data_IF_586863809563
#
_entry.id   IF_586863809563
#
_cell.length_a   1.000
_cell.length_b   1.000
_cell.length_c   1.000
_cell.angle_alpha   90.00
_cell.angle_beta   90.00
_cell.angle_gamma   90.00
#
_symmetry.space_group_name_H-M   'P 1'
#
loop_
_entity.id
_entity.type
_entity.pdbx_description
1 polymer ?
#
# COMPACT_ATOMS: atom_id res chain seq x y z
N UNK A 1 7.62 -20.26 -2.24
CA UNK A 1 8.81 -19.98 -3.51
C UNK A 1 10.32 -19.90 -3.06
N UNK A 2 10.60 -18.94 -2.42
CA UNK A 2 11.85 -18.37 -1.86
C UNK A 2 12.51 -17.46 -3.24
N UNK A 3 11.73 -17.01 -4.20
CA UNK A 3 11.88 -15.92 -5.18
C UNK A 3 11.85 -14.47 -4.84
N UNK A 4 12.56 -13.80 -4.95
CA UNK A 4 12.95 -12.38 -4.57
C UNK A 4 11.56 -11.63 -5.06
N UNK A 5 10.83 -11.07 -5.01
CA UNK A 5 10.03 -10.00 -5.89
C UNK A 5 8.96 -10.77 -6.76
N UNK A 6 8.59 -12.10 -6.17
CA UNK A 6 7.66 -12.55 -6.75
C UNK A 6 6.21 -12.16 -6.83
N UNK A 7 5.46 -11.72 -7.58
CA UNK A 7 4.13 -11.01 -7.87
C UNK A 7 3.25 -11.77 -7.70
N UNK A 8 3.24 -13.07 -7.48
CA UNK A 8 1.99 -13.89 -7.46
C UNK A 8 1.86 -14.06 -6.19
N UNK A 9 0.48 -14.84 -6.37
CA UNK A 9 -0.59 -14.48 -4.99
C UNK A 9 0.19 -15.78 -4.48
N UNK A 10 0.35 -15.32 -2.74
CA UNK A 10 0.82 -16.30 -1.68
C UNK A 10 -0.03 -17.70 -1.91
N UNK A 11 -0.33 -18.47 -2.73
CA UNK A 11 -1.32 -19.93 -2.58
C UNK A 11 -0.85 -20.95 -1.12
N UNK A 12 0.88 -20.66 -1.26
CA UNK A 12 0.80 -21.65 -0.42
C UNK A 12 0.79 -21.50 1.42
N UNK A 13 1.33 -19.86 1.40
CA UNK A 13 0.89 -19.18 2.54
C UNK A 13 -0.34 -18.99 2.84
N UNK A 14 -1.28 -19.20 2.27
CA UNK A 14 -2.50 -19.32 2.38
C UNK A 14 -2.98 -20.12 2.72
N UNK A 15 -2.92 -21.10 2.01
CA UNK A 15 -2.89 -22.74 1.91
C UNK A 15 -2.78 -23.53 3.80
N UNK A 16 -1.21 -22.32 4.17
CA UNK A 16 -0.82 -23.05 5.31
C UNK A 16 -1.56 -22.48 6.38
N UNK A 17 -1.89 -21.18 6.39
CA UNK A 17 -2.87 -20.65 7.72
C UNK A 17 -4.45 -21.10 7.27
N UNK A 18 -4.42 -21.28 6.45
CA UNK A 18 -6.10 -22.03 6.92
C UNK A 18 -6.04 -23.51 7.84
N UNK A 19 -4.29 -24.58 7.08
CA UNK A 19 -4.51 -25.44 7.46
C UNK A 19 -4.40 -24.93 8.89
N UNK A 20 -3.29 -24.24 9.27
CA UNK A 20 -2.92 -24.59 10.92
C UNK A 20 -4.12 -23.47 11.74
N UNK A 21 -5.32 -22.59 10.98
CA UNK A 21 -6.64 -22.51 11.77
C UNK A 21 -7.19 -23.57 11.97
N UNK A 22 -7.06 -24.35 11.17
CA UNK A 22 -8.25 -26.13 11.06
C UNK A 22 -9.66 -25.23 10.58
N UNK A 23 -9.34 -24.22 9.36
CA UNK A 23 -10.80 -23.39 8.73
C UNK A 23 -10.34 -23.56 7.17
N UNK A 24 -11.30 -23.35 6.62
CA UNK A 24 -11.61 -23.58 4.71
C UNK A 24 -11.56 -22.22 4.50
N UNK A 25 -11.43 -21.94 3.20
CA UNK A 25 -11.15 -20.25 2.55
C UNK A 25 -13.02 -19.61 3.05
N UNK A 26 -13.65 -20.74 2.84
CA UNK A 26 -14.97 -20.21 3.03
C UNK A 26 -15.62 -19.81 4.21
N UNK A 27 -15.05 -19.83 5.58
CA UNK A 27 -14.60 -19.39 7.23
C UNK A 27 -14.27 -18.25 7.34
N UNK A 28 -13.59 -17.77 6.06
CA UNK A 28 -13.19 -16.55 6.32
C UNK A 28 -13.93 -14.96 5.84
N UNK A 29 -14.15 -14.66 6.64
CA UNK A 29 -14.99 -13.76 6.46
C UNK A 29 -14.54 -11.94 5.92
N UNK A 30 -13.15 -11.61 5.61
CA UNK A 30 -12.88 -10.77 5.13
C UNK A 30 -11.29 -11.40 4.34
N UNK A 31 -11.05 -10.91 3.30
CA UNK A 31 -9.93 -10.95 2.54
C UNK A 31 -9.19 -9.43 2.61
N UNK A 32 -7.82 -9.19 3.14
CA UNK A 32 -6.88 -8.08 3.61
C UNK A 32 -5.91 -7.99 2.41
N UNK A 33 -5.85 -7.19 1.89
CA UNK A 33 -4.70 -6.58 0.77
C UNK A 33 -3.90 -5.63 0.96
N UNK A 34 -2.54 -5.86 1.58
CA UNK A 34 -1.54 -4.63 2.04
C UNK A 34 -1.40 -3.63 0.92
N UNK A 35 -2.32 -3.45 0.14
CA UNK A 35 -1.48 -2.02 -0.71
C UNK A 35 -3.00 -1.73 -1.34
N UNK A 36 -2.98 -0.36 -1.67
CA UNK A 36 -4.12 0.34 -2.54
C UNK A 36 -3.46 0.67 -3.54
N UNK A 37 -3.79 -0.83 -4.69
CA UNK A 37 -3.78 0.02 -6.21
C UNK A 37 -3.75 1.03 -6.81
N UNK A 38 -4.82 1.68 -6.65
CA UNK A 38 -5.13 2.62 -7.39
C UNK A 38 -4.63 3.78 -6.94
N UNK A 39 -4.33 3.63 -5.68
CA UNK A 39 -2.95 5.46 -5.05
C UNK A 39 -1.47 5.02 -5.22
N UNK A 40 -1.57 3.64 -5.12
CA UNK A 40 0.17 3.41 -6.08
C UNK A 40 0.08 3.77 -8.04
N UNK A 41 -0.94 3.69 -8.44
CA UNK A 41 -0.96 3.74 -9.92
C UNK A 41 -0.63 5.10 -10.01
N UNK A 42 -1.64 6.27 -9.16
CA UNK A 42 -1.87 7.36 -8.97
C UNK A 42 -0.39 7.95 -8.78
N UNK A 43 0.34 7.36 -7.63
CA UNK A 43 1.39 8.25 -7.59
C UNK A 43 2.45 7.67 -9.08
N UNK A 44 2.51 6.63 -9.43
CA UNK A 44 3.05 6.20 -10.80
C UNK A 44 3.32 6.95 -11.90
N UNK A 45 1.78 7.25 -12.11
CA UNK A 45 1.00 8.32 -13.40
C UNK A 45 1.73 9.70 -12.79
N UNK A 46 1.93 10.27 -11.78
CA UNK A 46 2.19 11.92 -11.43
C UNK A 46 4.09 12.18 -11.24
N UNK A 47 4.43 10.79 -11.17
CA UNK A 47 5.64 10.52 -11.11
C UNK A 47 6.41 10.67 -12.26
N UNK A 48 6.00 10.40 -13.46
CA UNK A 48 6.22 10.09 -15.03
C UNK A 48 5.73 11.63 -16.07
N UNK A 49 4.46 12.21 -15.12
CA UNK A 49 4.29 12.96 -15.80
C UNK A 49 5.15 14.05 -14.93
N UNK A 50 5.84 14.19 -14.12
CA UNK A 50 6.18 15.14 -13.84
C UNK A 50 7.72 15.04 -14.41
N UNK A 51 8.56 13.72 -14.73
CA UNK A 51 9.57 13.51 -15.25
C UNK A 51 9.60 13.71 -16.72
N UNK A 52 8.59 13.89 -17.03
CA UNK A 52 8.23 13.91 -18.73
C UNK A 52 9.73 15.00 -19.56
N UNK A 53 9.98 15.05 -20.65
CA UNK A 53 10.00 13.41 -21.40
C UNK A 53 10.65 12.58 -20.98
N UNK A 54 11.63 12.62 -19.99
CA UNK A 54 12.95 11.69 -19.85
C UNK A 54 11.84 10.16 -19.39
N UNK A 55 11.17 10.27 -18.50
CA UNK A 55 10.12 8.98 -17.96
C UNK A 55 9.52 8.36 -19.40
N UNK A 56 9.67 8.89 -20.55
CA UNK A 56 8.24 8.24 -21.55
C UNK A 56 9.09 6.74 -21.79
N UNK A 57 9.56 6.25 -21.69
CA UNK A 57 10.39 4.94 -22.46
C UNK A 57 10.15 3.73 -21.15
N UNK A 58 10.24 4.32 -19.84
CA UNK A 58 9.64 3.78 -18.68
C UNK A 58 8.21 3.81 -18.46
N UNK A 59 7.62 4.93 -18.94
CA UNK A 59 5.81 5.12 -18.92
C UNK A 59 5.37 3.54 -19.57
N UNK A 60 6.02 3.48 -21.29
CA UNK A 60 5.66 3.03 -22.23
C UNK A 60 5.53 1.71 -21.98
N UNK A 61 6.59 1.30 -21.22
CA UNK A 61 6.79 -0.33 -20.38
C UNK A 61 6.00 -0.41 -19.05
N UNK A 62 5.75 0.19 -18.25
CA UNK A 62 4.89 0.15 -17.12
C UNK A 62 3.57 0.42 -16.94
N UNK A 63 2.81 1.05 -17.85
CA UNK A 63 1.31 1.37 -17.86
C UNK A 63 0.73 0.31 -18.26
N UNK A 64 1.11 -0.34 -19.24
CA UNK A 64 0.46 -1.59 -19.62
C UNK A 64 0.57 -2.86 -18.87
N UNK A 65 1.51 -2.96 -17.62
CA UNK A 65 1.43 -4.11 -16.94
C UNK A 65 0.31 -3.83 -15.88
N UNK A 66 0.34 -2.36 -15.69
CA UNK A 66 -0.28 -1.64 -14.67
C UNK A 66 -1.89 -1.64 -15.00
N UNK A 67 -2.09 -1.46 -16.10
CA UNK A 67 -3.77 -1.78 -16.80
C UNK A 67 -4.39 -2.98 -16.45
N UNK A 68 -3.44 -4.07 -17.15
CA UNK A 68 -3.86 -5.65 -17.43
C UNK A 68 -3.61 -5.70 -15.87
N UNK A 69 -2.81 -5.88 -15.13
CA UNK A 69 -2.66 -6.83 -14.36
C UNK A 69 -3.09 -6.33 -12.76
N UNK A 70 -1.77 -5.20 -12.48
CA UNK A 70 -2.05 -4.23 -11.19
C UNK A 70 -2.85 -3.61 -10.70
N UNK A 71 -4.06 -3.03 -11.19
CA UNK A 71 -5.43 -2.74 -10.64
C UNK A 71 -6.22 -3.66 -10.17
N UNK A 72 -5.96 -5.03 -10.99
CA UNK A 72 -6.95 -5.89 -11.11
C UNK A 72 -6.86 -7.04 -9.86
N UNK A 73 -6.58 -6.56 -8.86
CA UNK A 73 -5.96 -7.48 -7.74
C UNK A 73 -7.49 -8.18 -7.19
N UNK A 74 -8.81 -7.91 -7.05
CA UNK A 74 -10.28 -8.96 -6.72
C UNK A 74 -10.15 -9.83 -8.00
N UNK A 75 -9.98 -9.61 -9.00
CA UNK A 75 -9.74 -10.35 -10.47
C UNK A 75 -9.01 -11.60 -10.00
N UNK A 76 -7.91 -11.24 -9.51
CA UNK A 76 -6.70 -11.63 -9.43
C UNK A 76 -6.87 -12.82 -8.38
N UNK A 77 -7.33 -12.28 -7.12
CA UNK A 77 -7.96 -13.41 -6.16
C UNK A 77 -8.62 -14.37 -6.38
N UNK A 78 -9.85 -13.74 -6.97
CA UNK A 78 -10.87 -15.02 -7.56
C UNK A 78 -10.44 -15.34 -8.41
N UNK A 79 -9.39 -15.36 -9.34
CA UNK A 79 -9.18 -16.52 -9.76
C UNK A 79 -8.36 -17.22 -9.41
N UNK A 80 -7.18 -16.89 -8.32
CA UNK A 80 -6.23 -17.80 -8.66
C UNK A 80 -6.66 -18.69 -6.52
N UNK A 81 -7.32 -17.69 -5.79
CA UNK A 81 -7.90 -18.70 -4.47
C UNK A 81 -9.13 -18.80 -4.76
N UNK A 82 -10.08 -18.69 -5.54
CA UNK A 82 -11.30 -18.99 -5.59
C UNK A 82 -11.97 -17.97 -4.84
N UNK A 83 -11.47 -16.65 -4.02
CA UNK A 83 -12.10 -16.05 -3.49
C UNK A 83 -13.25 -15.03 -3.90
N UNK A 84 -14.31 -15.11 -3.55
CA UNK A 84 -15.79 -14.14 -3.83
C UNK A 84 -16.49 -13.57 -2.64
N UNK A 85 -15.61 -13.30 -1.35
CA UNK A 85 -15.90 -12.83 -0.36
C UNK A 85 -15.77 -11.09 -0.40
N UNK A 86 -15.71 -10.54 0.74
CA UNK A 86 -15.60 -9.40 0.87
C UNK A 86 -14.01 -8.85 0.94
N UNK A 87 -13.28 -7.96 -0.03
CA UNK A 87 -12.14 -7.89 0.00
C UNK A 87 -11.87 -6.34 0.29
N UNK A 88 -11.18 -5.91 1.77
CA UNK A 88 -10.48 -5.17 1.50
C UNK A 88 -8.90 -4.73 1.12
N UNK A 89 -8.87 -3.10 1.69
CA UNK A 89 -7.42 -2.65 1.50
C UNK A 89 -7.21 -1.89 2.50
N UNK A 90 -5.33 -2.23 2.86
CA UNK A 90 -5.05 -1.54 3.83
C UNK A 90 -4.13 -0.19 3.08
N UNK A 91 -3.30 0.68 3.91
CA UNK A 91 -2.73 2.00 3.40
C UNK A 91 -1.21 0.63 3.62
N UNK A 92 -0.15 0.81 3.08
CA UNK A 92 1.35 0.34 2.62
C UNK A 92 1.88 0.20 3.77
N UNK A 93 2.04 1.19 4.43
CA UNK A 93 2.67 1.82 5.95
C UNK A 93 1.74 1.29 7.03
N UNK A 94 0.70 1.23 6.90
CA UNK A 94 -0.39 0.57 8.21
C UNK A 94 -0.46 -0.79 7.87
N UNK A 95 0.09 -1.18 6.75
CA UNK A 95 -0.18 -2.96 6.85
C UNK A 95 1.24 -3.25 7.26
N UNK A 96 2.50 -2.35 6.82
CA UNK A 96 3.65 -3.28 7.86
C UNK A 96 3.35 -2.60 9.41
N UNK A 97 2.91 -0.98 10.00
CA UNK A 97 2.91 -1.04 11.24
C UNK A 97 2.17 -1.95 12.23
N UNK A 98 0.90 -2.49 11.42
CA UNK A 98 0.42 -4.03 11.97
C UNK A 98 0.99 -5.44 11.97
N UNK A 99 1.84 -5.39 11.11
CA UNK A 99 2.04 -6.45 11.13
C UNK A 99 3.03 -6.54 11.98
N UNK A 100 3.79 -5.93 12.23
CA UNK A 100 5.12 -5.46 13.62
C UNK A 100 4.24 -5.39 15.25
N UNK A 101 3.58 -4.58 15.31
CA UNK A 101 2.90 -4.26 16.41
C UNK A 101 2.22 -5.41 17.15
N UNK A 102 0.94 -5.79 15.92
CA UNK A 102 -0.10 -6.83 16.72
C UNK A 102 0.03 -7.90 17.13
N UNK A 103 1.04 -8.52 16.36
CA UNK A 103 1.38 -10.07 16.88
C UNK A 103 2.76 -9.98 17.95
N UNK A 104 3.51 -8.37 17.95
CA UNK A 104 3.89 -8.54 19.21
C UNK A 104 3.69 -8.21 20.83
N UNK A 105 4.57 -8.82 21.80
CA UNK A 105 4.16 -8.88 23.24
C UNK A 105 4.01 -7.70 23.67
N UNK A 106 4.01 -6.36 23.04
CA UNK A 106 3.90 -5.08 23.58
C UNK A 106 2.27 -4.67 23.53
N UNK A 107 1.89 -3.93 24.70
CA UNK A 107 0.70 -3.40 24.85
C UNK A 107 0.76 -2.05 24.38
N UNK A 108 1.45 -1.47 24.19
CA UNK A 108 2.26 -0.04 24.08
C UNK A 108 3.69 -0.04 23.02
N UNK A 109 3.62 0.52 22.36
CA UNK A 109 5.06 0.65 21.40
C UNK A 109 4.79 2.05 20.40
N UNK A 110 5.92 2.76 20.27
CA UNK A 110 6.32 3.42 18.99
C UNK A 110 6.63 3.15 18.30
N UNK A 111 6.20 2.84 16.99
CA UNK A 111 6.00 2.34 16.08
C UNK A 111 7.19 2.67 14.20
N UNK A 112 8.13 2.44 13.97
CA UNK A 112 8.52 2.72 13.03
C UNK A 112 8.76 1.75 11.59
N UNK A 113 7.93 2.25 10.61
CA UNK A 113 7.82 1.73 9.55
C UNK A 113 9.47 2.57 8.16
N UNK A 114 10.09 1.15 7.94
CA UNK A 114 11.00 2.05 6.70
C UNK A 114 10.58 1.17 5.45
N UNK A 115 10.49 1.58 4.21
CA UNK A 115 10.51 1.03 2.97
C UNK A 115 11.04 1.74 1.79
N UNK A 116 11.66 0.88 0.97
CA UNK A 116 11.85 1.61 -0.40
C UNK A 116 11.39 3.06 -0.83
N UNK A 117 9.87 2.69 -1.15
CA UNK A 117 8.63 3.06 -1.91
C UNK A 117 7.42 2.33 -1.62
N UNK A 118 6.98 3.03 -0.69
CA UNK A 118 5.29 2.86 -0.50
C UNK A 118 4.24 3.03 -1.32
N UNK A 119 3.07 3.74 -1.12
CA UNK A 119 2.16 4.11 -1.81
C UNK A 119 2.73 5.82 -1.98
N UNK A 120 3.00 6.36 -1.20
CA UNK A 120 3.19 8.00 -1.47
C UNK A 120 4.57 7.89 -0.27
N UNK A 121 4.62 7.02 0.87
CA UNK A 121 5.57 7.40 1.96
C UNK A 121 6.58 6.44 1.83
N UNK A 122 7.81 6.53 2.68
CA UNK A 122 9.30 5.86 2.33
C UNK A 122 9.33 5.60 3.67
N UNK A 123 8.90 6.54 4.93
CA UNK A 123 8.89 5.91 6.26
C UNK A 123 7.62 6.63 6.76
N UNK A 124 7.16 6.06 7.66
CA UNK A 124 6.21 6.39 9.07
C UNK A 124 6.73 6.37 10.32
N UNK A 125 6.07 7.43 11.39
CA UNK A 125 6.37 7.05 12.86
C UNK A 125 5.14 6.93 12.92
N UNK A 126 4.88 6.36 14.27
CA UNK A 126 3.41 5.93 15.04
C UNK A 126 3.62 5.32 16.30
N UNK A 127 2.40 4.82 17.08
CA UNK A 127 2.19 4.64 18.05
C UNK A 127 0.98 3.47 18.23
N UNK A 128 1.35 2.26 18.86
CA UNK A 128 0.40 1.29 18.66
C UNK A 128 -0.22 0.73 20.18
N UNK A 129 -0.95 0.97 20.72
CA UNK A 129 -1.71 0.84 22.08
C UNK A 129 -2.72 -0.13 22.21
N UNK A 130 -2.50 -1.40 22.65
CA UNK A 130 -3.76 -2.01 22.71
C UNK A 130 -3.88 -3.17 21.21
N UNK A 131 -5.06 -2.94 20.37
CA UNK A 131 -5.26 -3.34 19.53
C UNK A 131 -5.74 -2.30 18.08
N UNK A 132 -5.21 -0.77 18.59
CA UNK A 132 -5.03 0.35 17.85
C UNK A 132 -3.98 0.84 17.18
N UNK A 133 -3.44 1.55 15.95
CA UNK A 133 -2.72 1.70 15.26
C UNK A 133 -2.80 3.44 15.25
N UNK A 134 -1.84 4.57 15.40
CA UNK A 134 -1.73 5.59 14.85
C UNK A 134 -0.73 6.03 14.23
N UNK A 135 -0.44 6.16 12.70
CA UNK A 135 0.20 6.66 12.24
C UNK A 135 0.22 8.27 12.52
N UNK A 136 1.21 8.81 13.01
CA UNK A 136 1.82 9.98 13.02
C UNK A 136 2.21 10.85 12.56
N UNK A 137 3.18 10.65 11.67
CA UNK A 137 4.19 11.49 10.59
C UNK A 137 4.58 10.53 9.51
N UNK A 138 4.10 10.83 8.29
CA UNK A 138 4.46 10.14 7.14
C UNK A 138 5.76 11.14 6.69
N UNK A 139 6.75 10.30 5.73
CA UNK A 139 7.88 11.05 5.50
C UNK A 139 8.03 10.39 3.85
N UNK A 140 7.90 11.14 2.62
CA UNK A 140 8.08 11.35 1.27
C UNK A 140 8.89 11.53 0.35
N UNK A 141 9.99 11.08 1.14
CA UNK A 141 11.38 11.50 0.15
C UNK A 141 11.37 12.01 -1.27
N UNK A 142 11.25 10.73 -1.91
CA UNK A 142 10.55 11.22 -3.28
C UNK A 142 9.99 12.03 -3.62
N UNK A 143 9.07 12.71 -3.13
CA UNK A 143 8.38 13.53 -3.42
C UNK A 143 9.20 15.15 -3.23
N UNK A 144 9.75 15.08 -2.01
CA UNK A 144 10.68 16.09 -1.85
C UNK A 144 11.91 16.39 -2.69
N UNK A 145 12.31 15.46 -2.95
CA UNK A 145 13.24 15.37 -4.31
C UNK A 145 12.99 15.34 -5.67
N UNK A 146 11.60 15.39 -6.00
CA UNK A 146 10.99 16.19 -7.14
C UNK A 146 10.23 17.43 -7.13
N UNK A 147 10.10 18.27 -5.73
CA UNK A 147 9.72 19.26 -5.42
C UNK A 147 10.89 20.68 -5.81
N UNK A 148 12.06 19.66 -5.12
CA UNK A 148 13.45 20.28 -5.24
C UNK A 148 13.83 20.48 -6.70
N UNK A 149 13.70 19.55 -7.19
CA UNK A 149 14.52 19.53 -8.58
C UNK A 149 13.29 19.84 -9.67
N UNK A 150 11.93 20.69 -9.56
CA UNK A 150 11.14 21.29 -10.04
C UNK A 150 10.73 22.82 -9.64
N UNK A 151 11.83 23.08 -8.46
CA UNK A 151 11.77 24.65 -7.83
C UNK A 151 10.36 24.63 -7.41
N UNK A 152 9.60 24.17 -7.13
CA UNK A 152 8.21 23.77 -6.20
C UNK A 152 8.70 24.35 -4.94
N UNK A 153 7.88 25.13 -4.13
CA UNK A 153 7.90 25.58 -3.02
C UNK A 153 7.02 24.46 -2.16
N UNK A 154 7.86 23.66 -1.04
CA UNK A 154 7.52 22.77 -0.35
C UNK A 154 6.06 22.67 0.10
N UNK A 155 5.79 24.09 0.63
CA UNK A 155 4.16 24.90 1.43
C UNK A 155 3.37 24.24 0.50
N UNK A 156 3.52 24.78 -0.66
CA UNK A 156 2.44 25.08 -1.72
C UNK A 156 2.31 23.51 -2.29
N UNK A 157 3.20 22.38 -2.34
CA UNK A 157 3.05 21.01 -2.10
C UNK A 157 2.42 20.84 -1.48
N UNK A 158 2.80 20.58 -0.24
CA UNK A 158 1.91 20.61 1.23
C UNK A 158 0.70 20.96 1.19
N UNK A 159 0.12 21.94 0.60
CA UNK A 159 -1.44 22.59 0.86
C UNK A 159 -2.36 21.69 -0.26
N UNK A 160 -1.32 21.23 -1.69
CA UNK A 160 -2.12 20.86 -2.64
C UNK A 160 -2.36 19.26 -2.37
N UNK A 161 -1.15 18.72 -1.30
CA UNK A 161 -1.73 17.40 -1.16
C UNK A 161 -2.54 17.02 0.35
N UNK A 162 -2.67 17.97 1.04
CA UNK A 162 -3.96 18.28 1.55
C UNK A 162 -5.17 18.22 1.59
N UNK A 163 -5.48 19.05 0.71
CA UNK A 163 -6.83 19.23 -0.41
C UNK A 163 -6.77 18.18 -1.34
N UNK A 164 -6.03 17.31 -2.30
CA UNK A 164 -6.30 15.75 -2.55
C UNK A 164 -6.45 14.75 -1.10
N UNK A 165 -5.50 15.10 0.14
CA UNK A 165 -6.13 13.95 1.07
C UNK A 165 -7.12 13.96 1.73
N UNK A 166 -7.51 15.48 1.79
CA UNK A 166 -9.22 15.34 1.95
C UNK A 166 -10.48 15.30 1.54
N UNK A 167 -10.04 14.55 0.20
CA UNK A 167 -10.95 14.37 -0.44
C UNK A 167 -11.36 12.75 -0.29
N UNK A 168 -10.17 12.19 -0.06
CA UNK A 168 -9.95 10.82 0.59
C UNK A 168 -10.19 10.61 2.01
N UNK A 169 -10.17 10.94 2.81
CA UNK A 169 -10.37 10.77 4.14
C UNK A 169 -12.77 11.14 3.96
N UNK A 170 -13.34 11.25 3.04
CA UNK A 170 -14.24 11.03 3.21
C UNK A 170 -15.27 9.42 2.90
N UNK A 171 -14.31 8.30 2.81
CA UNK A 171 -14.70 6.79 2.79
C UNK A 171 -14.17 6.27 4.07
N UNK A 172 -14.25 7.03 5.07
CA UNK A 172 -15.02 5.99 6.36
C UNK A 172 -16.16 5.10 6.45
N UNK A 173 -15.53 3.81 6.37
CA UNK A 173 -16.21 3.01 6.43
C UNK A 173 -16.95 2.72 7.63
N UNK A 174 -18.10 3.14 8.25
CA UNK A 174 -18.93 2.87 9.58
C UNK A 174 -18.80 1.26 9.85
#
# INVERSE_FOLDING_TARGET
TRKRHDPDIPKQAVAYCLAEAGISLEDVDYLVFYDKPFIKFERILTTYLATFPRSLPSFSKAIPVWLKEKLWVPKALERELGWKGELLFTEHHQSHAASAFLPSPYEEAAILTLDGVGEWATATQGVGRGNKLELLREIHELLELLLDELGIPRDAAAQRLAELHLGTRLLHVR
#
